data_IF_152054611445
#
_entry.id   IF_152054611445
#
_cell.length_a   1.000
_cell.length_b   1.000
_cell.length_c   1.000
_cell.angle_alpha   90.00
_cell.angle_beta   90.00
_cell.angle_gamma   90.00
#
_symmetry.space_group_name_H-M   'P 1'
#
loop_
_entity.id
_entity.type
_entity.pdbx_description
1 polymer ?
#
# COMPACT_ATOMS: atom_id res chain seq x y z
N UNK A 1 -3.68 -6.82 7.54
CA UNK A 1 -2.82 -5.51 7.23
C UNK A 1 -2.13 -4.80 7.90
N UNK A 2 -0.33 -5.47 7.56
CA UNK A 2 0.61 -4.53 8.66
C UNK A 2 1.46 -3.43 7.61
N UNK A 3 0.85 -2.35 7.85
CA UNK A 3 1.80 -1.12 6.92
C UNK A 3 2.66 -0.75 7.86
N UNK A 4 4.20 -1.44 7.83
CA UNK A 4 5.07 -1.26 8.38
C UNK A 4 5.96 0.29 7.73
N UNK A 5 5.66 0.97 8.21
CA UNK A 5 6.17 3.02 7.57
C UNK A 5 7.44 3.37 8.45
N UNK A 6 7.95 2.94 8.00
CA UNK A 6 10.02 3.60 8.63
C UNK A 6 9.79 4.64 8.30
N UNK A 7 9.34 5.73 8.71
CA UNK A 7 10.18 6.99 8.29
C UNK A 7 11.67 7.42 8.64
N UNK A 8 12.30 7.20 7.51
CA UNK A 8 14.03 7.00 8.11
C UNK A 8 14.22 8.58 8.22
N UNK A 9 14.59 8.52 9.21
CA UNK A 9 15.42 10.67 9.41
C UNK A 9 16.11 11.08 8.53
N UNK A 10 16.57 12.35 8.11
CA UNK A 10 16.77 13.04 7.08
C UNK A 10 18.03 12.77 7.64
N UNK A 11 19.15 12.01 6.50
CA UNK A 11 20.46 12.46 6.82
C UNK A 11 20.28 14.03 5.58
N UNK A 12 20.86 14.38 6.72
CA UNK A 12 21.68 16.07 7.08
C UNK A 12 21.94 16.76 5.18
N UNK A 13 21.20 16.98 4.43
CA UNK A 13 21.36 17.46 2.96
C UNK A 13 22.40 19.06 3.14
N UNK A 14 23.09 18.84 3.38
CA UNK A 14 24.66 19.27 2.65
C UNK A 14 24.47 20.44 1.98
N UNK A 15 25.58 21.39 2.22
CA UNK A 15 25.91 22.38 1.73
C UNK A 15 26.62 22.75 0.87
N UNK A 16 25.46 23.01 -0.11
CA UNK A 16 25.60 23.30 -1.87
C UNK A 16 25.78 24.25 -2.02
N UNK A 17 27.40 24.31 -2.67
CA UNK A 17 28.15 25.70 -2.94
C UNK A 17 27.02 26.44 -4.89
N UNK A 18 26.87 27.84 -4.94
CA UNK A 18 26.48 28.77 -5.58
C UNK A 18 26.65 27.74 -7.37
N UNK A 19 27.29 27.48 -7.98
CA UNK A 19 27.77 26.70 -8.99
C UNK A 19 26.72 25.56 -9.23
N UNK A 20 26.65 24.54 -8.11
CA UNK A 20 25.56 23.66 -8.96
C UNK A 20 24.24 23.93 -8.94
N UNK A 21 23.75 25.12 -8.78
CA UNK A 21 22.22 25.68 -9.49
C UNK A 21 22.61 25.73 -10.71
N UNK A 22 23.22 26.06 -10.99
CA UNK A 22 23.69 26.80 -12.27
C UNK A 22 23.85 25.81 -13.30
N UNK A 23 24.57 24.52 -12.85
CA UNK A 23 25.14 23.25 -13.36
C UNK A 23 24.03 22.33 -13.71
N UNK A 24 22.44 22.71 -12.71
CA UNK A 24 21.23 22.30 -12.51
C UNK A 24 20.06 23.06 -13.85
N UNK A 25 20.45 24.14 -14.08
CA UNK A 25 19.63 25.20 -14.55
C UNK A 25 19.77 24.73 -15.81
N UNK A 26 21.41 24.55 -16.28
CA UNK A 26 21.94 24.25 -17.82
C UNK A 26 21.68 23.06 -18.64
N UNK A 27 21.79 22.10 -17.68
CA UNK A 27 21.13 20.83 -18.13
C UNK A 27 19.47 20.59 -18.08
N UNK A 28 18.70 21.17 -17.73
CA UNK A 28 17.39 21.24 -17.25
C UNK A 28 17.08 22.20 -18.77
N UNK A 29 17.48 22.83 -18.98
CA UNK A 29 17.42 23.93 -20.28
C UNK A 29 17.75 22.81 -21.42
N UNK A 30 18.61 21.85 -21.76
CA UNK A 30 19.20 20.95 -22.63
C UNK A 30 18.33 19.55 -22.58
N UNK A 31 17.57 19.39 -21.54
CA UNK A 31 16.81 18.09 -21.04
C UNK A 31 15.29 18.74 -22.14
N UNK A 32 14.75 19.73 -21.57
CA UNK A 32 13.53 20.83 -22.22
C UNK A 32 13.68 20.92 -23.88
N UNK A 33 14.95 21.46 -24.57
CA UNK A 33 15.16 20.87 -25.68
C UNK A 33 15.23 19.74 -26.59
N UNK A 34 15.85 19.03 -25.84
CA UNK A 34 15.50 17.63 -26.07
C UNK A 34 14.67 16.95 -27.15
N UNK A 35 13.34 17.26 -25.25
CA UNK A 35 12.09 16.81 -25.35
C UNK A 35 11.19 17.50 -26.31
N UNK A 36 11.44 18.77 -26.50
CA UNK A 36 10.81 19.65 -27.88
C UNK A 36 11.42 18.87 -29.08
N UNK A 37 11.86 18.64 -29.30
CA UNK A 37 12.51 17.63 -30.61
C UNK A 37 12.17 16.49 -31.07
N UNK A 38 11.99 15.78 -29.81
CA UNK A 38 11.39 14.50 -29.55
C UNK A 38 9.53 13.85 -30.05
N UNK A 39 9.32 14.09 -31.31
CA UNK A 39 8.15 13.60 -31.31
C UNK A 39 8.09 11.62 -30.03
N UNK A 40 7.57 12.10 -29.64
CA UNK A 40 6.66 10.84 -28.16
C UNK A 40 5.87 9.84 -29.00
N UNK A 41 6.95 9.11 -30.26
CA UNK A 41 6.55 7.69 -30.45
C UNK A 41 6.51 6.58 -29.27
N UNK A 42 5.63 6.67 -28.00
CA UNK A 42 5.67 5.24 -27.36
C UNK A 42 5.36 3.79 -27.99
N UNK A 43 6.31 2.77 -28.09
CA UNK A 43 6.19 2.08 -28.66
C UNK A 43 4.73 1.30 -28.09
N UNK A 44 3.54 1.00 -28.27
CA UNK A 44 3.03 0.59 -27.26
C UNK A 44 2.92 -0.78 -27.70
N UNK A 45 3.72 -1.92 -26.75
CA UNK A 45 3.99 -3.18 -27.16
C UNK A 45 2.56 -4.32 -27.08
N UNK A 46 2.38 -4.45 -28.44
CA UNK A 46 1.37 -5.75 -28.75
C UNK A 46 2.00 -6.94 -28.73
N UNK A 47 2.22 -6.75 -27.40
CA UNK A 47 2.34 -8.74 -27.36
C UNK A 47 1.26 -9.24 -27.67
N UNK A 48 0.78 -9.34 -28.48
CA UNK A 48 0.29 -10.32 -29.63
C UNK A 48 -0.41 -11.86 -28.35
N UNK A 49 -1.49 -12.01 -28.28
CA UNK A 49 -2.34 -13.40 -27.57
C UNK A 49 -1.44 -13.98 -26.71
N UNK A 50 -1.50 -13.61 -25.51
CA UNK A 50 -0.97 -15.11 -24.86
C UNK A 50 -2.16 -15.92 -24.47
N UNK A 51 -1.72 -16.82 -25.46
CA UNK A 51 -2.21 -18.43 -24.93
C UNK A 51 -3.29 -18.65 -23.91
N UNK A 52 -4.64 -19.04 -24.20
CA UNK A 52 -5.70 -18.90 -22.97
C UNK A 52 -5.20 -20.48 -22.18
N UNK A 53 -4.18 -20.88 -21.51
CA UNK A 53 -4.37 -21.65 -20.69
C UNK A 53 -3.90 -21.21 -19.17
N UNK A 54 -5.20 -21.72 -17.75
CA UNK A 54 -4.52 -20.75 -16.88
C UNK A 54 -3.60 -21.98 -16.69
N UNK A 55 -2.88 -20.72 -15.54
CA UNK A 55 -1.57 -21.55 -14.93
C UNK A 55 -1.82 -22.65 -13.85
N UNK A 56 -1.06 -23.99 -14.40
CA UNK A 56 -1.10 -24.62 -13.61
C UNK A 56 -1.17 -24.33 -11.79
N UNK A 57 -2.27 -24.93 -10.58
CA UNK A 57 -1.73 -24.11 -9.55
C UNK A 57 -0.53 -25.03 -8.33
N UNK A 58 0.05 -25.81 -9.21
CA UNK A 58 0.82 -26.75 -8.55
C UNK A 58 1.95 -26.49 -9.08
N UNK A 59 2.38 -24.98 -9.41
CA UNK A 59 3.48 -24.51 -10.06
C UNK A 59 3.82 -23.21 -9.29
N UNK A 60 5.01 -24.02 -8.61
CA UNK A 60 5.85 -23.38 -7.09
C UNK A 60 6.89 -22.33 -7.98
N UNK A 61 7.11 -21.69 -9.71
CA UNK A 61 8.06 -21.18 -10.16
C UNK A 61 7.22 -19.84 -10.20
N UNK A 62 6.30 -19.63 -9.83
CA UNK A 62 5.55 -17.72 -8.83
C UNK A 62 6.14 -18.45 -7.92
N UNK A 63 6.80 -18.33 -6.92
CA UNK A 63 7.66 -18.02 -5.65
C UNK A 63 7.47 -16.98 -5.69
N UNK A 64 7.06 -15.39 -5.98
CA UNK A 64 7.54 -14.16 -5.73
C UNK A 64 8.76 -14.11 -4.89
N UNK A 65 9.79 -13.54 -6.22
CA UNK A 65 11.27 -13.09 -5.70
C UNK A 65 11.03 -12.27 -4.72
N UNK A 66 11.91 -13.22 -3.28
CA UNK A 66 11.88 -12.30 -2.48
C UNK A 66 12.40 -10.66 -2.57
N UNK A 67 12.49 -9.65 -2.24
CA UNK A 67 12.91 -8.56 -2.14
C UNK A 67 14.09 -8.94 -1.07
N UNK A 68 15.54 -8.76 -2.25
CA UNK A 68 16.66 -9.31 -1.33
C UNK A 68 17.53 -8.31 -0.29
N UNK A 69 16.34 -7.35 -0.29
CA UNK A 69 16.97 -6.62 1.14
C UNK A 69 17.33 -7.24 2.23
N UNK A 70 18.09 -7.58 2.50
CA UNK A 70 18.70 -8.40 4.03
C UNK A 70 18.79 -7.50 5.36
N UNK A 71 18.62 -6.41 4.71
CA UNK A 71 18.80 -4.77 5.80
C UNK A 71 17.73 -4.74 6.05
N UNK A 72 16.07 -4.54 5.79
CA UNK A 72 15.22 -4.24 5.77
C UNK A 72 15.81 -2.13 5.46
N UNK A 73 16.05 -1.82 4.70
CA UNK A 73 16.21 -0.44 4.48
C UNK A 73 15.66 0.19 3.08
N UNK A 74 14.70 0.96 3.33
CA UNK A 74 13.79 1.79 2.53
C UNK A 74 14.26 3.10 2.20
N UNK A 75 14.14 3.59 1.38
CA UNK A 75 14.82 4.79 0.94
C UNK A 75 13.75 5.56 1.42
N UNK A 76 12.46 5.45 1.78
CA UNK A 76 11.42 6.57 2.19
C UNK A 76 10.53 6.00 2.97
N UNK A 77 10.11 4.70 2.18
CA UNK A 77 8.69 3.52 3.15
C UNK A 77 8.74 2.87 2.35
N UNK A 78 7.56 1.69 3.12
CA UNK A 78 7.40 0.38 2.77
C UNK A 78 6.31 -0.13 2.94
N UNK A 79 5.38 -0.60 2.17
CA UNK A 79 4.14 -1.13 2.06
C UNK A 79 4.09 -2.73 1.31
N UNK A 80 3.49 -3.34 2.37
CA UNK A 80 3.19 -4.42 2.58
C UNK A 80 1.33 -4.95 2.46
N UNK A 81 0.95 -5.56 1.87
CA UNK A 81 -0.39 -6.58 1.76
C UNK A 81 -0.42 -7.65 1.37
N UNK A 82 -1.63 -8.21 1.65
CA UNK A 82 -1.25 -9.66 1.02
C UNK A 82 -1.61 -10.05 -0.13
N UNK A 83 -1.53 -8.38 -1.20
CA UNK A 83 -1.89 -8.39 -2.64
C UNK A 83 -0.28 -7.52 -3.23
N UNK A 84 0.15 -8.38 -4.26
CA UNK A 84 1.47 -7.17 -4.62
C UNK A 84 0.71 -6.09 -5.39
N UNK A 85 -0.58 -6.38 -6.49
CA UNK A 85 -1.48 -4.96 -6.78
C UNK A 85 -1.49 -4.47 -5.68
N UNK A 86 -2.10 -4.40 -4.48
CA UNK A 86 -2.28 -3.65 -3.92
C UNK A 86 -1.54 -2.82 -2.69
N UNK A 87 -0.29 -3.64 -2.40
CA UNK A 87 1.27 -2.93 -2.37
C UNK A 87 1.54 -1.96 -3.33
N UNK A 88 1.06 -2.33 -4.27
CA UNK A 88 1.62 -1.13 -4.90
C UNK A 88 1.07 0.11 -5.55
N UNK A 89 -0.22 -0.33 -5.23
CA UNK A 89 -1.14 1.25 -4.95
C UNK A 89 -0.84 2.11 -3.64
N UNK A 90 -0.86 1.46 -2.99
CA UNK A 90 -0.37 2.44 -1.66
C UNK A 90 0.96 3.01 -1.81
N UNK A 91 1.55 1.85 -2.47
CA UNK A 91 2.90 2.97 -2.78
C UNK A 91 2.66 3.89 -3.92
N UNK A 92 1.94 4.06 -4.84
CA UNK A 92 2.01 5.03 -5.95
C UNK A 92 1.31 6.07 -4.94
N UNK A 93 -0.42 5.56 -4.07
CA UNK A 93 -0.39 6.96 -3.19
C UNK A 93 0.68 7.77 -2.34
N UNK A 94 1.13 6.91 -1.58
CA UNK A 94 2.30 7.90 -1.23
C UNK A 94 3.50 8.05 -1.69
N UNK A 95 3.67 7.49 -3.12
CA UNK A 95 4.49 8.56 -4.09
C UNK A 95 4.05 10.22 -4.56
N UNK A 96 2.76 10.07 -4.37
CA UNK A 96 1.62 11.14 -5.03
C UNK A 96 1.35 12.02 -3.84
N UNK A 97 2.64 12.28 -2.99
CA UNK A 97 2.88 13.07 -1.42
C UNK A 97 1.29 12.97 -0.91
N UNK A 98 0.86 11.28 -0.94
CA UNK A 98 0.08 10.77 0.42
C UNK A 98 0.49 10.99 2.02
N UNK A 99 -0.42 11.34 2.70
CA UNK A 99 -0.39 10.70 3.96
C UNK A 99 0.16 8.99 4.10
N UNK A 100 0.68 8.73 5.17
CA UNK A 100 0.85 7.61 5.30
C UNK A 100 -0.62 6.62 5.91
N UNK A 101 -1.42 7.50 6.06
CA UNK A 101 -2.70 6.86 6.38
C UNK A 101 -3.77 6.92 5.04
N UNK A 102 -3.43 7.95 4.62
CA UNK A 102 -3.70 7.62 2.75
C UNK A 102 -3.69 6.30 2.19
N UNK A 103 -1.91 6.31 1.84
CA UNK A 103 -1.64 4.90 1.56
C UNK A 103 -2.71 3.69 2.01
N UNK A 104 -2.41 3.42 3.55
CA UNK A 104 -2.87 2.97 3.99
C UNK A 104 -4.56 2.54 3.75
N UNK A 105 -5.26 3.77 3.80
CA UNK A 105 -6.72 3.64 3.18
C UNK A 105 -6.74 3.01 1.80
N UNK A 106 -5.61 3.38 0.70
CA UNK A 106 -5.78 3.07 -0.37
C UNK A 106 -5.26 1.55 -0.49
N UNK A 107 -4.81 1.13 0.35
CA UNK A 107 -4.68 -0.60 0.13
C UNK A 107 -5.47 -1.49 0.72
N UNK A 108 -6.17 -0.70 1.92
CA UNK A 108 -7.14 -1.47 2.71
C UNK A 108 -8.45 -1.60 1.93
N UNK A 109 -8.59 -0.27 0.96
CA UNK A 109 -9.89 -0.56 -0.09
C UNK A 109 -9.34 -1.11 -1.66
N UNK A 110 -7.90 -1.58 -2.23
CA UNK A 110 -7.80 -2.50 -2.86
C UNK A 110 -7.64 -4.50 -2.49
N UNK A 111 -7.33 -4.20 -0.94
CA UNK A 111 -7.31 -5.38 -0.36
C UNK A 111 -8.94 -5.90 -0.20
N UNK A 112 -9.64 -4.99 0.26
CA UNK A 112 -11.52 -5.01 0.37
C UNK A 112 -11.80 -5.89 -0.60
N UNK A 113 -11.45 -5.26 -2.13
CA UNK A 113 -11.77 -5.58 -3.42
C UNK A 113 -11.58 -7.21 -4.04
N UNK A 114 -9.58 -7.56 -4.07
CA UNK A 114 -9.02 -8.41 -3.97
C UNK A 114 -9.39 -9.76 -3.26
N UNK A 115 -9.73 -9.36 -1.60
CA UNK A 115 -10.07 -10.41 -1.35
C UNK A 115 -11.05 -9.89 0.02
N UNK A 116 -12.16 -10.16 -1.14
CA UNK A 116 -13.31 -9.82 -0.35
C UNK A 116 -13.83 -10.83 0.99
N UNK A 117 -13.60 -12.46 0.88
CA UNK A 117 -13.75 -13.43 2.04
C UNK A 117 -13.18 -12.44 3.01
N UNK A 118 -12.27 -11.97 3.55
CA UNK A 118 -11.46 -11.61 4.72
C UNK A 118 -11.39 -10.20 5.06
N UNK A 119 -11.75 -8.97 4.22
CA UNK A 119 -11.53 -7.80 4.40
C UNK A 119 -13.24 -7.46 3.39
N UNK A 120 -13.41 -5.88 3.94
CA UNK A 120 -14.62 -5.26 3.36
C UNK A 120 -15.39 -4.14 4.21
N UNK A 121 -15.81 -3.16 3.31
CA UNK A 121 -16.54 -1.98 3.78
C UNK A 121 -17.55 -2.63 4.91
N UNK A 122 -17.89 -3.85 5.09
CA UNK A 122 -18.96 -3.83 6.10
C UNK A 122 -18.33 -4.89 7.37
N UNK A 123 -17.03 -4.79 7.41
CA UNK A 123 -16.67 -5.39 8.53
C UNK A 123 -16.12 -3.80 9.28
N UNK A 124 -15.26 -4.66 10.60
CA UNK A 124 -14.13 -3.51 11.25
C UNK A 124 -12.88 -3.82 11.05
N UNK A 125 -12.44 -2.51 11.47
CA UNK A 125 -10.39 -2.75 11.28
C UNK A 125 -10.15 -2.88 12.81
N UNK A 126 -8.63 -2.91 13.09
CA UNK A 126 -8.00 -2.40 13.96
C UNK A 126 -6.67 -1.72 13.35
N UNK A 127 -6.39 -0.76 13.55
CA UNK A 127 -4.96 0.04 13.23
C UNK A 127 -4.08 0.65 14.26
N UNK A 128 -2.79 0.11 13.77
CA UNK A 128 -2.12 0.81 15.65
C UNK A 128 -0.96 1.92 14.46
N UNK A 129 -0.98 3.22 15.04
CA UNK A 129 -0.38 4.35 14.59
C UNK A 129 0.30 5.04 15.32
N UNK A 130 2.12 4.76 14.92
CA UNK A 130 3.07 5.21 15.23
C UNK A 130 3.11 6.58 15.72
N UNK A 131 3.15 7.53 15.88
CA UNK A 131 3.44 8.99 15.81
C UNK A 131 4.76 9.53 16.42
N UNK A 132 6.14 9.46 15.75
CA UNK A 132 7.55 9.86 16.07
C UNK A 132 7.57 10.77 16.32
N UNK A 133 7.02 11.64 16.31
CA UNK A 133 7.09 13.29 16.50
C UNK A 133 6.62 13.42 17.89
N UNK A 134 5.62 12.52 18.49
CA UNK A 134 4.95 12.70 19.93
C UNK A 134 5.61 11.72 20.65
N UNK A 135 6.25 10.48 20.14
CA UNK A 135 6.81 8.88 20.47
C UNK A 135 5.69 8.07 21.15
N UNK A 136 4.50 8.68 20.39
CA UNK A 136 2.93 7.78 20.98
C UNK A 136 2.69 6.90 19.72
N UNK A 137 2.26 5.63 20.89
CA UNK A 137 1.42 4.81 20.09
C UNK A 137 -0.34 5.03 19.82
N UNK A 138 -1.01 5.34 18.91
CA UNK A 138 -2.47 5.16 18.64
C UNK A 138 -2.94 3.68 18.15
N UNK A 139 -4.15 3.46 18.58
CA UNK A 139 -4.78 2.43 18.30
C UNK A 139 -6.57 2.83 17.81
N UNK A 140 -6.85 2.64 16.67
CA UNK A 140 -8.30 3.05 16.32
C UNK A 140 -8.85 1.69 16.47
N UNK A 141 -9.63 1.87 16.98
CA UNK A 141 -11.02 0.34 17.32
C UNK A 141 -11.91 0.70 16.46
N UNK A 142 -12.38 0.28 15.45
CA UNK A 142 -13.64 0.17 14.18
C UNK A 142 -14.10 -0.72 14.34
N UNK A 143 -13.78 -1.91 15.80
CA UNK A 143 -14.66 -3.08 15.45
C UNK A 143 -16.17 -2.87 15.36
N UNK A 144 -17.25 -3.88 14.50
CA UNK A 144 -18.43 -4.23 14.56
C UNK A 144 -19.04 -3.93 16.11
N UNK A 145 -20.26 -3.09 16.07
CA UNK A 145 -21.32 -3.06 17.43
C UNK A 145 -22.27 -3.79 17.09
N UNK A 146 -22.72 -5.20 18.13
CA UNK A 146 -23.97 -5.31 17.96
C UNK A 146 -24.85 -4.49 17.84
N UNK A 147 -26.38 -4.73 17.17
CA UNK A 147 -27.08 -3.79 16.78
C UNK A 147 -28.00 -3.54 17.78
N UNK A 148 -28.36 -2.39 17.96
CA UNK A 148 -29.42 -1.71 19.05
C UNK A 148 -30.32 -2.67 19.81
N UNK A 149 -30.76 -3.38 18.57
CA UNK A 149 -32.32 -4.07 19.14
C UNK A 149 -31.28 -6.11 19.33
N UNK A 150 -30.11 -6.05 18.81
CA UNK A 150 -29.99 -7.42 19.71
C UNK A 150 -29.92 -7.77 20.72
N UNK A 151 -30.51 -9.16 21.58
CA UNK A 151 -30.76 -9.83 22.35
C UNK A 151 -29.77 -10.66 22.96
N UNK A 152 -29.57 -10.69 24.30
CA UNK A 152 -28.90 -11.76 24.58
C UNK A 152 -28.72 -13.38 24.01
N UNK A 153 -30.21 -14.06 23.97
CA UNK A 153 -30.25 -14.94 23.78
C UNK A 153 -30.77 -14.96 22.54
N UNK A 154 -30.46 -13.96 21.30
CA UNK A 154 -31.03 -14.07 19.82
C UNK A 154 -30.66 -15.33 18.92
N UNK A 155 -29.23 -16.08 18.70
CA UNK A 155 -29.01 -17.22 19.20
C UNK A 155 -28.84 -18.67 19.41
N UNK A 156 -29.88 -18.47 20.42
CA UNK A 156 -30.11 -19.73 21.44
C UNK A 156 -31.07 -20.45 20.70
N UNK A 157 -31.18 -21.78 20.56
CA UNK A 157 -32.46 -22.66 20.31
C UNK A 157 -33.62 -22.57 21.11
N UNK A 158 -34.65 -22.51 20.98
CA UNK A 158 -36.06 -22.41 22.15
C UNK A 158 -36.15 -23.49 22.77
N UNK A 159 -35.39 -24.87 22.74
CA UNK A 159 -35.33 -25.54 23.69
C UNK A 159 -33.99 -25.45 24.29
N UNK A 160 -33.00 -24.80 24.15
CA UNK A 160 -31.87 -24.52 25.46
C UNK A 160 -32.14 -23.43 26.13
N UNK A 161 -33.71 -22.32 25.97
CA UNK A 161 -34.27 -21.46 26.71
C UNK A 161 -34.87 -21.85 28.07
N UNK A 162 -35.48 -23.11 27.81
CA UNK A 162 -36.29 -24.21 28.56
C UNK A 162 -35.23 -24.83 30.10
N UNK A 163 -34.48 -24.76 29.70
CA UNK A 163 -33.07 -25.39 30.54
C UNK A 163 -32.42 -24.43 31.65
N UNK A 164 -32.54 -22.99 31.34
CA UNK A 164 -31.74 -21.91 31.85
C UNK A 164 -32.82 -21.20 32.97
#
# INVERSE_FOLDING_TARGET
>A
LVIMVKKQQECNKYIYSRWMVFLVLMSSIAVTLYFHNGKHNSPVKNNSAEFLMPPNPQRTDTKPVPSYTQLHIFKQAAVCSDSQVCSQVGRYIFEKNGSIVDATLATMFCSGLSNMQSMGIGGGFIMNLYIKQEGKAYTLDAREISAKASTRDMHLDPMEMLYL
#
